data_IF_461513183338
#
_entry.id   IF_461513183338
#
_cell.length_a   1.000
_cell.length_b   1.000
_cell.length_c   1.000
_cell.angle_alpha   90.00
_cell.angle_beta   90.00
_cell.angle_gamma   90.00
#
_symmetry.space_group_name_H-M   'P 1'
#
loop_
_entity.id
_entity.type
_entity.pdbx_description
1 polymer ?
#
# COMPACT_ATOMS: atom_id res chain seq x y z
N UNK A 1 -20.74 13.54 5.91
CA UNK A 1 -20.85 13.99 4.79
C UNK A 1 -19.76 13.50 3.84
N UNK A 2 -18.35 12.91 4.35
CA UNK A 2 -17.88 12.35 3.02
C UNK A 2 -18.55 10.89 1.92
N UNK A 3 -19.34 10.40 2.90
CA UNK A 3 -20.65 9.58 2.53
C UNK A 3 -21.55 9.48 1.63
N UNK A 4 -22.31 11.08 2.15
CA UNK A 4 -23.07 11.55 1.62
C UNK A 4 -22.72 12.15 -0.15
N UNK A 5 -21.67 12.58 0.21
CA UNK A 5 -21.05 13.50 -1.13
C UNK A 5 -20.67 11.80 -2.44
N UNK A 6 -20.13 10.52 -1.46
CA UNK A 6 -19.78 9.24 -2.53
C UNK A 6 -20.80 8.46 -3.07
N UNK A 7 -22.48 8.90 -2.22
CA UNK A 7 -23.40 8.20 -2.57
C UNK A 7 -23.75 9.34 -3.99
N UNK A 8 -23.76 10.45 -3.60
CA UNK A 8 -24.40 11.30 -4.56
C UNK A 8 -23.50 11.02 -5.94
N UNK A 9 -22.13 10.97 -5.95
CA UNK A 9 -20.61 10.89 -6.79
C UNK A 9 -21.69 9.26 -7.80
N UNK A 10 -21.71 8.51 -7.09
CA UNK A 10 -22.38 6.81 -7.46
C UNK A 10 -23.79 7.28 -8.56
N UNK A 11 -24.61 8.31 -8.13
CA UNK A 11 -25.62 8.40 -8.97
C UNK A 11 -25.57 9.12 -10.19
N UNK A 12 -24.86 10.25 -10.02
CA UNK A 12 -24.19 11.33 -10.98
C UNK A 12 -23.11 11.32 -11.90
N UNK A 13 -22.39 10.31 -11.09
CA UNK A 13 -21.07 10.23 -11.98
C UNK A 13 -20.04 9.30 -11.66
N UNK A 14 -21.07 8.43 -11.66
CA UNK A 14 -20.27 6.47 -11.40
C UNK A 14 -19.19 6.75 -11.69
N UNK A 15 -17.89 6.69 -11.05
CA UNK A 15 -16.70 6.73 -11.68
C UNK A 15 -15.62 8.16 -11.45
N UNK A 16 -16.10 9.17 -11.32
CA UNK A 16 -15.81 10.31 -11.51
C UNK A 16 -13.80 10.20 -10.71
N UNK A 17 -13.06 11.03 -11.20
CA UNK A 17 -11.33 11.23 -9.87
C UNK A 17 -12.21 11.64 -8.60
N UNK A 18 -13.01 12.56 -8.42
CA UNK A 18 -13.02 12.71 -7.28
C UNK A 18 -14.10 11.58 -6.22
N UNK A 19 -14.92 10.68 -7.47
CA UNK A 19 -15.47 9.58 -6.25
C UNK A 19 -14.47 8.63 -5.78
N UNK A 20 -13.35 8.53 -6.72
CA UNK A 20 -12.05 7.17 -6.45
C UNK A 20 -11.22 8.31 -5.04
N UNK A 21 -10.54 9.57 -5.00
CA UNK A 21 -9.81 10.22 -4.05
C UNK A 21 -11.08 9.87 -2.72
N UNK A 22 -12.41 10.72 -2.80
CA UNK A 22 -13.10 10.17 -1.69
C UNK A 22 -13.08 9.05 -0.80
N UNK A 23 -13.24 7.58 -1.95
CA UNK A 23 -13.51 6.35 -1.40
C UNK A 23 -12.08 5.83 -0.95
N UNK A 24 -11.19 6.25 -1.45
CA UNK A 24 -10.01 6.00 -0.35
C UNK A 24 -9.39 6.35 0.46
N UNK A 25 -9.79 7.86 0.71
CA UNK A 25 -10.09 8.21 2.10
C UNK A 25 -10.67 7.86 3.03
N UNK A 26 -12.09 7.85 2.46
CA UNK A 26 -12.93 6.90 3.59
C UNK A 26 -12.97 5.22 3.72
N UNK A 27 -12.10 4.74 2.96
CA UNK A 27 -11.63 3.53 2.80
C UNK A 27 -10.17 3.61 4.03
N UNK A 28 -9.88 4.56 3.91
CA UNK A 28 -8.69 4.64 4.91
C UNK A 28 -9.57 4.93 6.53
N UNK A 29 -10.20 5.78 6.53
CA UNK A 29 -10.86 6.36 7.89
C UNK A 29 -11.73 4.86 8.32
N UNK A 30 -12.25 3.98 7.36
CA UNK A 30 -12.97 2.77 7.82
C UNK A 30 -11.44 1.78 8.28
N UNK A 31 -10.67 1.47 7.98
CA UNK A 31 -9.53 0.82 8.18
C UNK A 31 -8.79 1.19 9.33
N UNK A 32 -8.82 2.71 9.63
CA UNK A 32 -8.30 3.08 11.10
C UNK A 32 -9.26 2.70 11.86
N UNK A 33 -10.69 2.49 11.94
CA UNK A 33 -11.44 2.08 12.90
C UNK A 33 -12.10 1.01 12.93
N UNK A 34 -11.06 -0.08 12.26
CA UNK A 34 -10.98 -1.15 12.69
C UNK A 34 -12.66 -2.23 11.54
N UNK A 35 -13.29 -1.17 10.73
CA UNK A 35 -14.19 -1.65 10.25
C UNK A 35 -13.71 -2.31 8.63
N UNK A 36 -12.86 -3.41 9.20
CA UNK A 36 -12.83 -4.10 7.59
C UNK A 36 -13.00 -4.41 6.54
N UNK A 37 -14.36 -5.12 6.57
CA UNK A 37 -15.43 -5.48 5.79
C UNK A 37 -15.69 -4.37 5.02
N UNK A 38 -16.39 -2.73 5.43
CA UNK A 38 -16.70 -1.45 5.26
C UNK A 38 -15.41 -1.29 3.84
N UNK A 39 -14.36 -1.04 4.89
CA UNK A 39 -13.21 -0.35 3.79
C UNK A 39 -12.93 -2.03 2.75
N UNK A 40 -13.29 -3.19 3.07
CA UNK A 40 -13.26 -4.28 1.79
C UNK A 40 -14.02 -3.91 0.48
N UNK A 41 -15.23 -3.82 0.99
CA UNK A 41 -16.48 -3.10 -0.30
C UNK A 41 -15.93 -2.03 -0.60
N UNK A 42 -15.30 -0.67 -0.30
CA UNK A 42 -15.22 0.05 -0.57
C UNK A 42 -13.69 -0.25 -1.71
N UNK A 43 -12.78 -1.10 -1.21
CA UNK A 43 -11.28 -1.18 -2.04
C UNK A 43 -11.81 -1.74 -3.36
N UNK A 44 -12.63 -3.12 -3.00
CA UNK A 44 -12.91 -3.84 -3.96
C UNK A 44 -13.74 -3.26 -5.31
N UNK A 45 -14.06 -2.09 -5.72
CA UNK A 45 -15.02 -1.42 -6.03
C UNK A 45 -14.09 -0.19 -6.57
N UNK A 46 -13.51 0.02 -6.08
CA UNK A 46 -12.27 1.03 -6.27
C UNK A 46 -10.80 0.44 -7.42
N UNK A 47 -10.59 -0.73 -7.07
CA UNK A 47 -9.86 -1.67 -7.78
C UNK A 47 -10.47 -1.39 -8.79
N UNK A 48 -11.65 -2.24 -9.18
CA UNK A 48 -12.21 -2.74 -10.55
C UNK A 48 -11.92 -1.82 -11.06
N UNK A 49 -12.37 -0.42 -10.95
CA UNK A 49 -12.12 0.97 -11.61
C UNK A 49 -10.72 1.72 -12.09
N UNK A 50 -10.12 1.50 -10.92
CA UNK A 50 -8.82 1.73 -11.83
C UNK A 50 -7.98 0.31 -12.95
N UNK A 51 -8.13 -0.66 -12.57
CA UNK A 51 -8.18 -1.80 -13.43
C UNK A 51 -8.80 -1.32 -15.34
N UNK A 52 -10.17 -0.55 -14.84
CA UNK A 52 -10.79 -0.22 -16.41
C UNK A 52 -9.85 0.65 -17.01
N UNK A 53 -9.17 2.03 -16.34
CA UNK A 53 -8.70 3.10 -17.07
C UNK A 53 -7.99 2.70 -18.00
N UNK A 54 -8.35 3.19 -18.95
CA UNK A 54 -6.98 2.71 -20.53
C UNK A 54 -6.27 4.25 -19.94
N UNK A 55 -6.43 5.09 -19.56
CA UNK A 55 -4.84 5.99 -19.75
C UNK A 55 -5.05 7.17 -18.26
N UNK A 56 -4.65 6.28 -16.78
CA UNK A 56 -4.58 6.77 -15.34
C UNK A 56 -3.99 8.24 -15.42
N UNK A 57 -4.25 9.35 -14.61
CA UNK A 57 -3.09 10.02 -14.62
C UNK A 57 -2.62 10.26 -13.40
N UNK A 58 -1.69 10.98 -13.34
CA UNK A 58 -0.72 10.64 -12.06
C UNK A 58 -1.36 10.39 -10.33
N UNK A 59 -2.06 11.27 -10.65
CA UNK A 59 -3.57 11.04 -9.39
C UNK A 59 -3.94 9.73 -9.23
N UNK A 60 -4.46 9.04 -10.48
CA UNK A 60 -4.98 7.85 -10.53
C UNK A 60 -3.90 6.43 -10.30
N UNK A 61 -2.51 6.54 -10.92
CA UNK A 61 -1.52 5.81 -10.44
C UNK A 61 -1.06 5.60 -9.48
N UNK A 62 -0.81 6.74 -8.62
CA UNK A 62 -1.00 6.78 -7.20
C UNK A 62 -1.92 5.66 -6.12
N UNK A 63 -3.32 6.66 -6.25
CA UNK A 63 -4.37 6.04 -6.07
C UNK A 63 -4.13 4.35 -6.28
N UNK A 64 -4.41 4.36 -7.30
CA UNK A 64 -4.20 2.53 -7.59
C UNK A 64 -3.13 1.70 -6.51
N UNK A 65 -1.98 2.44 -6.45
CA UNK A 65 -0.73 1.41 -5.41
C UNK A 65 -1.63 1.85 -4.16
N UNK A 66 -1.73 2.94 -3.66
CA UNK A 66 -2.59 2.85 -2.52
C UNK A 66 -4.20 2.11 -1.95
N UNK A 67 -4.42 1.46 -2.94
CA UNK A 67 -5.90 1.16 -2.84
C UNK A 67 -5.45 -0.38 -2.71
N UNK A 68 -4.40 -1.15 -3.73
CA UNK A 68 -3.51 -1.88 -3.32
C UNK A 68 -2.90 -2.24 -1.97
N UNK A 69 -1.92 -1.20 -1.07
CA UNK A 69 -1.88 -1.33 0.15
C UNK A 69 -2.52 -1.18 0.65
N UNK A 70 -3.56 -0.57 0.39
CA UNK A 70 -4.94 -0.65 2.15
C UNK A 70 -5.65 -1.71 1.54
N UNK A 71 -5.96 -2.42 0.73
CA UNK A 71 -6.57 -3.80 0.47
C UNK A 71 -5.31 -5.10 1.11
N UNK A 72 -4.18 -4.91 1.14
CA UNK A 72 -3.23 -6.04 1.39
C UNK A 72 -3.21 -5.77 3.12
N UNK A 73 -3.40 -4.43 3.91
CA UNK A 73 -3.09 -4.46 5.28
C UNK A 73 -4.33 -5.00 6.26
N UNK A 74 -5.55 -5.18 5.24
CA UNK A 74 -6.85 -5.88 5.76
C UNK A 74 -7.03 -7.00 5.35
N UNK A 75 -6.58 -7.95 4.84
CA UNK A 75 -6.49 -9.46 4.05
C UNK A 75 -5.52 -10.36 5.09
N UNK A 76 -5.70 -11.35 4.85
CA UNK A 76 -4.87 -12.99 5.41
C UNK A 76 -3.28 -12.88 4.99
N UNK A 77 -2.72 -12.68 5.86
CA UNK A 77 -1.38 -13.03 5.20
C UNK A 77 -1.29 -13.37 4.08
N UNK A 78 -1.34 -14.78 3.48
CA UNK A 78 -1.10 -15.39 2.22
C UNK A 78 -1.92 -14.59 1.18
N UNK A 79 -3.24 -13.84 1.48
CA UNK A 79 -3.52 -12.80 0.28
C UNK A 79 -3.05 -11.88 0.38
N UNK A 80 -2.83 -11.13 1.76
CA UNK A 80 -1.92 -9.81 1.82
C UNK A 80 -0.35 -9.80 0.87
N UNK A 81 0.19 -10.19 0.87
CA UNK A 81 1.62 -10.41 0.55
C UNK A 81 1.15 -10.64 -1.71
N UNK A 82 0.38 -11.29 -2.03
CA UNK A 82 -0.17 -10.76 -3.42
C UNK A 82 -0.55 -9.72 -3.54
N UNK A 83 -1.21 -8.21 -2.58
CA UNK A 83 -1.56 -7.50 -2.86
C UNK A 83 -0.55 -6.61 -2.70
N UNK A 84 0.64 -6.77 -1.87
CA UNK A 84 1.42 -6.03 -1.53
C UNK A 84 2.24 -6.26 -3.03
N UNK A 85 3.07 -7.48 -3.43
CA UNK A 85 3.38 -7.65 -4.54
C UNK A 85 2.76 -7.04 -5.62
N UNK A 86 1.72 -7.07 -5.95
CA UNK A 86 0.94 -6.32 -7.22
C UNK A 86 0.94 -5.19 -7.11
N UNK A 87 0.87 -4.58 -5.58
CA UNK A 87 1.80 -2.46 -5.67
C UNK A 87 2.83 -2.82 -6.17
N UNK A 88 3.72 -2.93 -5.96
CA UNK A 88 5.19 -3.37 -6.17
C UNK A 88 5.74 -3.12 -8.05
N UNK A 89 4.43 -4.23 -8.50
CA UNK A 89 4.41 -4.35 -9.86
C UNK A 89 3.58 -3.26 -10.56
N UNK A 90 2.63 -2.70 -10.10
CA UNK A 90 1.88 -1.82 -10.58
C UNK A 90 2.77 -0.22 -10.46
N UNK A 91 3.39 -0.17 -9.65
CA UNK A 91 4.69 1.10 -10.07
C UNK A 91 5.43 1.13 -10.51
N UNK A 92 6.58 -0.42 -11.12
CA UNK A 92 7.29 -0.46 -12.13
C UNK A 92 6.53 -0.17 -13.49
N UNK A 93 5.54 -0.71 -13.53
CA UNK A 93 4.45 -0.48 -14.96
C UNK A 93 4.00 1.27 -14.84
N UNK A 94 3.71 2.01 -13.96
CA UNK A 94 3.24 3.20 -14.42
C UNK A 94 4.58 4.50 -14.47
N UNK A 95 5.97 3.48 -14.07
CA UNK A 95 6.85 4.34 -13.66
C UNK A 95 8.87 3.62 -14.63
N UNK A 96 8.46 3.03 -15.92
CA UNK A 96 8.90 1.88 -16.16
C UNK A 96 10.55 2.48 -16.30
N UNK A 97 12.09 2.18 -16.28
CA UNK A 97 13.01 2.13 -15.50
C UNK A 97 13.10 3.51 -14.58
N UNK A 98 12.05 3.68 -14.18
CA UNK A 98 12.42 4.48 -12.58
C UNK A 98 13.04 4.26 -11.88
N UNK A 99 14.07 4.37 -11.08
CA UNK A 99 14.52 3.71 -9.55
C UNK A 99 13.33 3.42 -8.52
N UNK A 100 13.33 2.51 -8.02
CA UNK A 100 12.57 2.30 -6.71
C UNK A 100 12.53 2.99 -5.82
N UNK A 101 11.29 3.98 -5.11
CA UNK A 101 10.93 4.59 -4.39
C UNK A 101 10.65 4.55 -3.21
N UNK A 102 10.69 5.19 -2.06
CA UNK A 102 10.77 4.91 -1.14
C UNK A 102 9.47 4.16 -0.45
N UNK A 103 8.64 4.60 -1.05
CA UNK A 103 6.87 3.58 -0.66
C UNK A 103 7.62 2.18 -0.80
N UNK A 104 8.33 1.40 -2.46
CA UNK A 104 8.38 -0.16 -2.48
C UNK A 104 9.71 -0.64 -1.39
N UNK A 105 10.80 0.18 -0.50
CA UNK A 105 11.34 0.15 0.41
C UNK A 105 10.20 -0.94 1.03
N UNK A 106 9.27 0.05 2.05
CA UNK A 106 8.60 -0.25 2.77
C UNK A 106 7.31 -1.54 2.34
N UNK A 107 7.01 -1.16 1.37
CA UNK A 107 6.64 -2.81 0.50
C UNK A 107 7.32 -3.59 0.84
N UNK A 108 8.36 -4.20 0.31
CA UNK A 108 9.44 -5.62 0.43
C UNK A 108 9.37 -5.25 2.40
N UNK A 109 9.32 -4.53 3.31
CA UNK A 109 9.84 -5.04 4.56
C UNK A 109 7.65 -5.31 5.01
N UNK A 110 7.21 -4.85 4.72
CA UNK A 110 5.65 -6.35 4.45
C UNK A 110 5.83 -7.17 4.16
N UNK A 111 6.39 -7.43 2.79
CA UNK A 111 6.85 -8.79 2.36
C UNK A 111 7.50 -9.45 3.29
N UNK A 112 8.54 -9.04 3.68
CA UNK A 112 9.59 -9.85 4.58
C UNK A 112 8.38 -10.29 5.94
N UNK A 113 7.59 -9.64 6.47
CA UNK A 113 7.42 -9.89 7.96
C UNK A 113 5.90 -10.75 7.56
N UNK A 114 5.43 -10.57 6.37
CA UNK A 114 4.24 -11.79 6.08
C UNK A 114 5.15 -13.06 5.91
N UNK A 115 6.16 -13.47 5.36
CA UNK A 115 6.98 -13.99 5.02
C UNK A 115 7.42 -15.20 6.03
N UNK A 116 8.25 -14.38 7.10
CA UNK A 116 8.48 -14.59 8.48
C UNK A 116 7.46 -15.11 8.91
N UNK A 117 6.41 -14.61 9.00
CA UNK A 117 5.12 -15.02 9.94
C UNK A 117 4.71 -16.37 9.12
N UNK A 118 4.27 -16.72 7.72
CA UNK A 118 4.22 -17.95 7.14
C UNK A 118 5.68 -18.75 7.53
N UNK A 119 6.39 -18.54 8.07
CA UNK A 119 8.07 -19.60 8.16
C UNK A 119 8.76 -19.69 6.45
N UNK A 120 8.95 -18.61 5.85
CA UNK A 120 9.38 -18.78 4.72
C UNK A 120 10.45 -17.63 5.20
N UNK A 121 11.66 -18.04 5.77
CA UNK A 121 13.09 -17.54 6.21
C UNK A 121 13.90 -17.35 4.74
N UNK A 122 13.74 -17.89 4.17
CA UNK A 122 14.81 -17.27 2.77
C UNK A 122 14.43 -16.60 2.34
N UNK A 123 12.86 -16.41 1.92
CA UNK A 123 12.47 -15.31 1.11
C UNK A 123 12.23 -14.21 1.87
N UNK A 124 11.88 -14.27 3.15
CA UNK A 124 12.18 -12.96 3.99
C UNK A 124 13.20 -12.30 3.79
N UNK A 125 14.49 -13.07 4.26
CA UNK A 125 15.90 -12.42 4.19
C UNK A 125 16.00 -11.72 2.27
N UNK A 126 15.60 -12.24 1.11
CA UNK A 126 15.71 -11.64 0.25
C UNK A 126 14.94 -10.14 0.40
N UNK A 127 13.62 -10.62 0.88
CA UNK A 127 12.70 -9.35 0.59
C UNK A 127 13.11 -8.25 2.07
N UNK A 128 14.02 -8.08 2.83
CA UNK A 128 14.79 -7.10 3.72
C UNK A 128 15.62 -6.73 3.18
N UNK A 129 16.93 -7.80 2.26
CA UNK A 129 18.24 -7.22 1.76
C UNK A 129 17.15 -5.50 0.72
N UNK A 130 16.69 -6.28 -0.34
CA UNK A 130 15.62 -5.50 -1.05
C UNK A 130 15.30 -4.46 0.11
N UNK A 131 14.75 -4.14 1.03
CA UNK A 131 13.93 -3.01 1.43
C UNK A 131 15.61 -1.88 1.73
N UNK A 132 15.95 -2.57 2.58
CA UNK A 132 17.39 -2.24 3.24
C UNK A 132 17.86 -1.01 1.70
N UNK A 133 18.16 -2.08 1.05
CA UNK A 133 18.64 -0.80 -0.62
C UNK A 133 17.88 -0.33 -0.97
N UNK A 134 16.80 -0.07 -0.92
CA UNK A 134 16.12 1.21 -1.30
C UNK A 134 15.72 2.31 -0.29
N UNK A 135 15.56 1.78 1.36
CA UNK A 135 15.52 2.75 2.06
C UNK A 135 16.53 3.70 2.38
N UNK A 136 17.91 3.05 2.20
CA UNK A 136 19.52 3.47 2.47
C UNK A 136 19.22 4.79 1.44
N UNK A 137 19.11 4.39 0.06
CA UNK A 137 19.43 4.99 -1.08
C UNK A 137 18.38 6.36 -1.50
N UNK A 138 17.20 6.17 -0.96
CA UNK A 138 16.06 7.20 -0.66
C UNK A 138 15.18 7.70 0.36
N UNK A 139 15.18 8.81 0.24
CA UNK A 139 14.46 9.91 1.15
C UNK A 139 13.01 9.41 1.49
N UNK A 140 12.80 9.57 2.63
CA UNK A 140 11.03 9.41 2.97
C UNK A 140 10.32 10.26 2.04
N UNK A 141 9.24 9.85 1.34
CA UNK A 141 8.38 10.05 0.52
C UNK A 141 6.90 9.83 1.12
N UNK A 142 6.32 10.88 1.33
CA UNK A 142 4.88 11.03 2.20
C UNK A 142 3.28 11.00 1.13
N UNK A 143 3.56 10.27 0.12
CA UNK A 143 2.81 10.25 -1.17
C UNK A 143 1.48 9.56 -0.77
N UNK A 144 1.91 8.69 -0.09
CA UNK A 144 0.47 7.90 0.68
C UNK A 144 0.50 8.17 2.01
N UNK A 145 -0.67 8.18 2.64
CA UNK A 145 -1.15 8.79 4.11
C UNK A 145 -0.99 8.15 4.64
N UNK A 146 -0.06 7.68 6.07
CA UNK A 146 0.05 6.59 6.55
C UNK A 146 1.31 5.73 6.41
N UNK A 147 1.89 5.89 4.85
CA UNK A 147 3.00 5.05 4.87
C UNK A 147 4.43 5.31 5.36
N UNK A 148 4.65 6.60 4.81
CA UNK A 148 6.30 6.64 5.63
C UNK A 148 5.65 7.31 6.93
N UNK A 149 5.11 6.92 8.03
CA UNK A 149 4.36 6.95 9.40
C UNK A 149 4.47 5.61 10.17
N UNK A 150 3.01 5.82 10.72
CA UNK A 150 2.56 4.67 11.60
C UNK A 150 3.04 3.18 10.87
N UNK A 151 2.98 3.25 9.11
CA UNK A 151 2.99 1.81 8.86
C UNK A 151 4.50 1.36 8.66
N UNK A 152 5.04 2.43 8.37
CA UNK A 152 6.63 1.85 8.08
C UNK A 152 7.36 1.68 10.06
N UNK A 153 6.90 2.52 10.69
CA UNK A 153 7.12 2.50 12.00
C UNK A 153 6.99 1.00 12.40
N UNK A 154 5.15 0.85 12.25
CA UNK A 154 4.38 -0.37 13.02
C UNK A 154 6.09 -1.84 12.09
N UNK A 155 5.57 -1.71 10.81
CA UNK A 155 6.78 -2.84 10.35
C UNK A 155 7.78 -3.05 10.82
N UNK A 156 8.63 -1.99 10.98
CA UNK A 156 10.11 -1.96 11.04
C UNK A 156 10.04 -2.51 12.70
N UNK A 157 8.86 -2.31 13.87
CA UNK A 157 9.08 -2.50 15.30
C UNK A 157 8.77 -4.05 15.06
N UNK A 158 7.95 -4.75 14.31
CA UNK A 158 7.47 -5.96 14.41
C UNK A 158 8.80 -6.91 13.61
N UNK A 159 9.47 -6.44 12.49
CA UNK A 159 10.72 -6.89 12.52
C UNK A 159 11.92 -6.95 12.84
N UNK A 160 11.99 -6.11 13.83
CA UNK A 160 13.35 -5.85 15.15
C UNK A 160 12.83 -7.15 16.20
N UNK A 161 11.66 -7.26 16.46
CA UNK A 161 11.38 -8.41 17.96
C UNK A 161 11.12 -9.36 16.94
N UNK A 162 11.03 -10.40 15.83
CA UNK A 162 10.91 -11.53 15.60
C UNK A 162 12.48 -11.88 14.29
N UNK A 163 12.86 -10.86 14.17
CA UNK A 163 14.29 -10.47 13.17
C UNK A 163 15.23 -10.26 13.73
N UNK A 164 16.33 -10.44 14.41
CA UNK A 164 17.42 -9.65 14.97
C UNK A 164 18.07 -9.33 13.77
N UNK A 165 17.56 -7.92 13.17
CA UNK A 165 16.84 -6.93 12.07
C UNK A 165 16.93 -5.81 12.55
N UNK A 166 18.10 -4.31 12.45
CA UNK A 166 17.86 -3.47 12.62
C UNK A 166 17.82 -2.35 11.09
N UNK A 167 17.39 -1.46 11.11
CA UNK A 167 17.35 -0.42 10.02
C UNK A 167 19.06 0.52 10.34
N UNK A 168 19.64 0.96 9.71
CA UNK A 168 20.65 1.81 9.95
C UNK A 168 20.32 3.44 10.73
N UNK A 169 20.74 3.59 11.69
CA UNK A 169 20.73 5.02 12.64
C UNK A 169 20.51 6.22 11.52
N UNK A 170 19.59 6.69 11.32
CA UNK A 170 19.18 8.12 10.24
C UNK A 170 18.94 7.90 8.91
N UNK A 171 18.54 6.83 8.59
CA UNK A 171 17.76 6.51 7.35
C UNK A 171 16.74 7.21 7.19
N UNK A 172 16.27 8.15 7.73
CA UNK A 172 14.70 8.99 8.00
C UNK A 172 15.16 10.62 8.07
#
# INVERSE_FOLDING_TARGET
MIELEINRQKENSRYSRTFRRLSLSLAEIEIRQNHFDKAKALLDDILILYDTLAEPDVDDKVGHVRALISRARISSFPEAEGYWTTALLQNEIYNPGEEEVFTCGVIYLFIAFIRVKCGDWSGSQGMLKKAIEVIRARRPQFLIPGLGTYLFDYVRSELEDVVDFSLPDGAW
#
